data_IF_826460938244
#
_entry.id   IF_826460938244
#
_cell.length_a   1.000
_cell.length_b   1.000
_cell.length_c   1.000
_cell.angle_alpha   90.00
_cell.angle_beta   90.00
_cell.angle_gamma   90.00
#
_symmetry.space_group_name_H-M   'P 1'
#
loop_
_entity.id
_entity.type
_entity.pdbx_description
1 polymer ?
#
# COMPACT_ATOMS: atom_id res chain seq x y z
N UNK A 1 -10.59 20.01 -0.32
CA UNK A 1 -9.32 19.91 0.10
C UNK A 1 -8.16 19.17 0.53
N UNK A 2 -7.30 19.06 -0.04
CA UNK A 2 -6.36 18.01 -0.10
C UNK A 2 -5.15 18.51 1.48
N UNK A 3 -5.49 17.59 2.29
CA UNK A 3 -4.77 18.04 3.22
C UNK A 3 -3.43 17.25 3.25
N UNK A 4 -2.34 17.93 2.72
CA UNK A 4 -0.99 17.91 2.84
C UNK A 4 -0.60 17.68 4.11
N UNK A 5 0.03 16.32 4.76
CA UNK A 5 0.39 15.91 5.71
C UNK A 5 1.90 16.75 5.51
N UNK A 6 2.29 17.53 6.84
CA UNK A 6 3.08 18.27 7.10
C UNK A 6 4.49 17.85 7.07
N UNK A 7 5.72 17.68 6.33
CA UNK A 7 6.55 17.06 5.91
C UNK A 7 6.91 15.97 5.54
N UNK A 8 5.96 15.70 4.47
CA UNK A 8 6.40 14.35 3.46
C UNK A 8 6.43 15.45 2.01
N UNK A 9 7.18 14.92 1.53
CA UNK A 9 7.84 15.29 -0.33
C UNK A 9 6.91 15.88 -0.92
N UNK A 10 6.60 16.48 -1.46
CA UNK A 10 5.72 17.28 -2.77
C UNK A 10 4.95 15.94 -3.43
N UNK A 11 5.92 14.60 -4.10
CA UNK A 11 5.50 13.64 -4.42
C UNK A 11 5.11 12.37 -3.25
N UNK A 12 5.07 12.94 -2.26
CA UNK A 12 3.91 12.10 -1.28
C UNK A 12 2.79 12.33 -1.49
N UNK A 13 2.32 12.91 -2.65
CA UNK A 13 0.85 13.00 -2.89
C UNK A 13 -0.05 11.99 -2.95
N UNK A 14 -0.95 11.79 -3.02
CA UNK A 14 -1.84 10.01 -3.54
C UNK A 14 -0.83 9.33 -4.61
N UNK A 15 -1.24 8.29 -4.12
CA UNK A 15 -0.01 7.21 -4.71
C UNK A 15 -0.80 6.69 -6.68
N UNK A 16 -1.32 7.75 -6.75
CA UNK A 16 -1.97 7.61 -7.75
C UNK A 16 -1.75 6.39 -9.25
N UNK A 17 -0.16 6.74 -9.02
CA UNK A 17 0.60 5.86 -10.06
C UNK A 17 1.10 4.80 -9.77
N UNK A 18 0.71 4.11 -8.51
CA UNK A 18 0.66 2.43 -7.86
C UNK A 18 -0.26 1.88 -8.69
N UNK A 19 0.31 0.88 -9.36
CA UNK A 19 -0.54 -0.39 -10.01
C UNK A 19 -0.70 -1.96 -9.58
N UNK A 20 0.32 -1.62 -8.93
CA UNK A 20 0.52 -3.29 -8.28
C UNK A 20 0.75 -3.36 -6.83
N UNK A 21 0.27 -4.18 -6.09
CA UNK A 21 1.00 -4.09 -4.63
C UNK A 21 0.36 -5.81 -4.12
N UNK A 22 1.73 -6.04 -3.39
CA UNK A 22 1.90 -7.35 -3.16
C UNK A 22 1.61 -6.92 -1.82
N UNK A 23 0.84 -8.03 -0.88
CA UNK A 23 0.81 -7.70 0.68
C UNK A 23 1.56 -9.02 0.87
N UNK A 24 2.92 -8.96 1.73
CA UNK A 24 2.99 -9.56 2.49
C UNK A 24 2.56 -9.85 3.95
N UNK A 25 2.01 -11.17 4.37
CA UNK A 25 1.38 -11.14 6.01
C UNK A 25 2.01 -12.20 6.69
N UNK A 26 2.10 -12.32 7.84
CA UNK A 26 2.55 -13.36 8.91
C UNK A 26 1.47 -14.34 8.96
N UNK A 27 1.51 -15.62 9.43
CA UNK A 27 0.27 -16.72 9.87
C UNK A 27 -0.64 -16.68 10.50
N UNK A 28 -0.07 -15.67 11.02
CA UNK A 28 -1.03 -14.89 12.44
C UNK A 28 -2.08 -13.88 12.30
N UNK A 29 -2.01 -13.44 10.94
CA UNK A 29 -2.62 -12.19 10.07
C UNK A 29 -4.31 -12.94 9.70
N UNK A 30 -5.04 -12.60 10.69
CA UNK A 30 -6.49 -12.85 10.15
C UNK A 30 -7.50 -11.98 9.17
N UNK A 31 -8.54 -12.56 8.64
CA UNK A 31 -9.43 -11.76 8.02
C UNK A 31 -9.56 -10.27 8.07
N UNK A 32 -9.81 -9.82 9.40
CA UNK A 32 -10.49 -8.55 9.88
C UNK A 32 -8.79 -7.41 9.66
N UNK A 33 -7.84 -8.64 10.08
CA UNK A 33 -6.54 -7.77 9.78
C UNK A 33 -6.30 -7.09 7.92
N UNK A 34 -6.36 -8.16 7.25
CA UNK A 34 -7.02 -7.68 5.68
C UNK A 34 -8.18 -6.69 5.42
N UNK A 35 -9.34 -6.49 6.19
CA UNK A 35 -10.19 -5.50 5.99
C UNK A 35 -9.46 -4.20 6.24
N UNK A 36 -8.56 -3.92 7.28
CA UNK A 36 -8.00 -2.94 7.48
C UNK A 36 -6.92 -2.34 6.71
N UNK A 37 -6.56 -3.35 5.74
CA UNK A 37 -5.70 -3.32 4.70
C UNK A 37 -6.50 -2.83 3.02
N UNK A 38 -7.67 -3.38 2.44
CA UNK A 38 -8.57 -2.66 1.51
C UNK A 38 -9.47 -1.05 2.66
N UNK A 39 -9.02 -0.86 3.30
CA UNK A 39 -9.86 0.95 3.44
C UNK A 39 -9.05 1.38 4.10
N UNK A 40 -7.86 0.99 3.87
CA UNK A 40 -6.21 2.07 3.85
C UNK A 40 -5.70 2.28 2.26
N UNK A 41 -5.74 0.82 1.58
CA UNK A 41 -6.03 1.28 0.06
C UNK A 41 -7.04 1.97 -0.29
N UNK A 42 -8.63 2.52 -0.02
CA UNK A 42 -9.32 3.40 -0.18
C UNK A 42 -8.78 4.60 0.02
N UNK A 43 -8.55 4.70 1.52
CA UNK A 43 -8.07 5.84 1.92
C UNK A 43 -6.50 6.46 0.98
N UNK A 44 -5.74 5.92 0.98
CA UNK A 44 -4.86 6.41 -0.37
C UNK A 44 -4.99 6.54 -1.48
N UNK A 45 -5.30 5.59 -2.20
CA UNK A 45 -5.63 5.22 -3.65
C UNK A 45 -6.90 5.58 -3.83
N UNK A 46 -7.51 7.04 -3.21
CA UNK A 46 -9.17 6.75 -3.60
C UNK A 46 -9.43 7.05 -4.89
N UNK A 47 -8.85 7.17 -6.13
CA UNK A 47 -9.35 7.60 -7.53
C UNK A 47 -8.83 6.58 -8.83
N UNK A 48 -8.14 5.42 -7.74
CA UNK A 48 -7.99 4.75 -8.99
C UNK A 48 -7.71 3.01 -8.12
N UNK A 49 -7.77 1.75 -8.23
CA UNK A 49 -7.60 0.63 -8.02
C UNK A 49 -6.65 -0.51 -8.24
N UNK A 50 -5.70 -0.28 -7.94
CA UNK A 50 -4.19 -1.20 -8.39
C UNK A 50 -4.34 -2.56 -7.80
N UNK A 51 -3.70 -3.47 -8.76
CA UNK A 51 -3.75 -5.39 -8.65
C UNK A 51 -3.52 -5.30 -6.91
N UNK A 52 -4.18 -5.92 -6.40
CA UNK A 52 -3.92 -6.47 -4.90
C UNK A 52 -3.50 -8.32 -5.03
N UNK A 53 -2.03 -8.44 -4.96
CA UNK A 53 -2.23 -9.86 -4.16
C UNK A 53 -1.37 -9.98 -2.48
N UNK A 54 -2.13 -11.09 -2.32
CA UNK A 54 -2.07 -11.34 -0.70
C UNK A 54 -1.63 -12.60 -0.34
N UNK A 55 -0.23 -12.43 0.29
CA UNK A 55 0.05 -13.54 0.47
C UNK A 55 1.14 -14.00 1.53
N UNK A 56 0.67 -15.24 2.53
CA UNK A 56 0.99 -15.97 3.54
C UNK A 56 2.57 -16.23 3.72
N UNK A 57 3.21 -15.69 4.57
CA UNK A 57 4.82 -16.13 4.83
C UNK A 57 4.76 -16.40 6.12
N UNK A 58 5.88 -17.11 6.30
CA UNK A 58 6.15 -18.11 7.57
C UNK A 58 6.89 -16.68 8.30
N UNK A 59 7.63 -16.12 8.14
CA UNK A 59 8.16 -14.48 8.67
C UNK A 59 8.71 -13.84 7.61
N UNK A 60 8.72 -12.42 8.20
CA UNK A 60 8.90 -11.22 7.91
C UNK A 60 10.42 -10.60 8.74
N UNK A 61 10.86 -9.71 8.32
CA UNK A 61 12.48 -8.85 8.68
C UNK A 61 12.02 -8.62 10.12
N UNK A 62 12.90 -8.70 11.16
CA UNK A 62 12.69 -8.19 12.37
C UNK A 62 11.19 -8.12 13.18
N UNK A 63 10.62 -9.61 12.77
CA UNK A 63 9.49 -9.33 13.43
C UNK A 63 7.79 -9.14 13.15
N UNK A 64 8.09 -8.11 11.87
CA UNK A 64 7.15 -7.52 11.51
C UNK A 64 5.68 -8.66 11.14
N UNK A 65 4.69 -8.15 10.79
CA UNK A 65 3.47 -8.92 10.50
C UNK A 65 3.39 -8.65 8.69
N UNK A 66 3.18 -7.44 8.44
CA UNK A 66 3.30 -7.34 7.30
C UNK A 66 3.86 -6.12 6.41
N UNK A 67 4.57 -6.82 5.33
CA UNK A 67 5.04 -5.98 4.53
C UNK A 67 4.65 -5.74 3.32
N UNK A 68 4.45 -4.33 2.33
CA UNK A 68 3.99 -4.22 1.14
C UNK A 68 5.01 -3.85 0.15
N UNK A 69 4.84 -4.85 -1.07
CA UNK A 69 5.76 -3.96 -2.04
C UNK A 69 4.97 -3.40 -3.33
N UNK A 70 5.24 -2.44 -3.86
CA UNK A 70 4.74 -1.70 -4.84
C UNK A 70 4.88 -1.25 -6.10
N UNK A 71 4.76 -1.17 -6.86
CA UNK A 71 4.89 -1.29 -8.34
C UNK A 71 4.08 0.04 -8.66
N UNK A 72 4.93 1.21 -9.15
CA UNK A 72 4.30 2.29 -9.77
C UNK A 72 5.02 2.58 -11.44
N UNK A 73 4.23 3.68 -12.07
CA UNK A 73 4.55 4.20 -13.09
C UNK A 73 5.71 5.46 -12.79
N UNK A 74 6.75 5.60 -13.64
CA UNK A 74 7.23 7.21 -13.14
C UNK A 74 6.48 7.86 -14.60
N UNK A 75 5.66 8.70 -14.41
CA UNK A 75 5.60 9.82 -15.55
C UNK A 75 6.65 10.33 -15.93
N UNK A 76 6.90 9.88 -17.32
CA UNK A 76 8.11 10.71 -18.20
C UNK A 76 7.57 11.88 -18.42
N UNK A 77 8.53 13.04 -17.99
CA UNK A 77 8.56 14.48 -18.16
C UNK A 77 7.94 14.61 -19.26
N UNK A 78 7.15 15.46 -19.77
CA UNK A 78 7.45 16.17 -21.31
C UNK A 78 9.20 17.12 -21.07
#
# INVERSE_FOLDING_TARGET
>A
MSSTRSGWPAWAGTLKDVYAVKLYHTTDVNEEAVAYYVDNMRKYMPDHRPILCGLGVASLAFGMKVEIEVRAHIPQGS
#
